data_IF_675959634135
#
_entry.id   IF_675959634135
#
_cell.length_a   1.000
_cell.length_b   1.000
_cell.length_c   1.000
_cell.angle_alpha   90.00
_cell.angle_beta   90.00
_cell.angle_gamma   90.00
#
_symmetry.space_group_name_H-M   'P 1'
#
loop_
_entity.id
_entity.type
_entity.pdbx_description
1 polymer ?
#
# COMPACT_ATOMS: atom_id res chain seq x y z
N UNK A 1 6.33 5.42 37.62
CA UNK A 1 4.69 4.56 37.33
C UNK A 1 5.06 3.39 36.03
N UNK A 2 4.57 2.01 36.89
CA UNK A 2 4.91 1.22 35.51
C UNK A 2 3.80 1.15 34.85
N UNK A 3 3.89 0.80 33.58
CA UNK A 3 2.75 0.90 32.32
C UNK A 3 2.10 -0.63 32.40
N UNK A 4 0.80 -0.53 32.30
CA UNK A 4 -0.35 -1.81 32.69
C UNK A 4 0.13 -2.51 31.20
N UNK A 5 0.58 -3.77 31.20
CA UNK A 5 0.02 -4.86 30.26
C UNK A 5 -0.25 -4.29 28.87
N UNK A 6 -1.52 -3.75 29.03
CA UNK A 6 -2.87 -3.00 28.17
C UNK A 6 -2.19 -1.84 27.44
N UNK A 7 -2.05 -0.97 28.79
CA UNK A 7 -1.11 0.57 27.69
C UNK A 7 -0.21 0.08 27.27
N UNK A 8 0.67 -0.59 27.32
CA UNK A 8 1.80 -1.10 26.49
C UNK A 8 1.45 -1.60 25.05
N UNK A 9 0.72 -2.59 25.11
CA UNK A 9 -0.25 -3.11 24.07
C UNK A 9 -1.07 -1.86 23.20
N UNK A 10 -1.50 -0.82 23.67
CA UNK A 10 -2.39 0.24 23.26
C UNK A 10 -0.98 1.12 22.48
N UNK A 11 -0.19 1.70 23.32
CA UNK A 11 0.63 2.27 22.84
C UNK A 11 2.12 1.99 21.33
N UNK A 12 2.39 0.28 21.41
CA UNK A 12 2.55 0.00 21.12
C UNK A 12 1.70 0.26 19.37
N UNK A 13 0.53 -0.58 19.59
CA UNK A 13 -0.68 -0.37 18.06
C UNK A 13 -0.56 1.33 17.60
N UNK A 14 -0.41 2.40 18.86
CA UNK A 14 -0.24 3.77 18.17
C UNK A 14 1.01 4.16 17.41
N UNK A 15 1.48 3.35 17.86
CA UNK A 15 3.53 3.92 17.43
C UNK A 15 3.66 2.96 16.28
N UNK A 16 3.18 1.96 15.59
CA UNK A 16 2.67 0.87 14.35
C UNK A 16 1.71 2.09 13.41
N UNK A 17 1.11 2.18 13.94
CA UNK A 17 -0.10 3.60 13.38
C UNK A 17 0.78 4.23 12.64
N UNK A 18 1.07 5.21 13.67
CA UNK A 18 1.34 6.24 12.99
C UNK A 18 3.27 6.26 12.20
N UNK A 19 3.68 5.39 12.47
CA UNK A 19 4.80 4.75 11.62
C UNK A 19 4.08 4.30 10.43
N UNK A 20 3.45 3.73 10.34
CA UNK A 20 2.65 3.26 9.18
C UNK A 20 2.34 4.68 8.40
N UNK A 21 1.49 5.77 8.63
CA UNK A 21 1.85 6.86 7.59
C UNK A 21 2.72 7.45 7.26
N UNK A 22 3.30 7.73 8.50
CA UNK A 22 5.22 8.96 8.46
C UNK A 22 5.99 8.18 7.29
N UNK A 23 6.32 6.64 7.63
CA UNK A 23 6.96 5.94 6.62
C UNK A 23 6.31 6.25 4.93
N UNK A 24 4.88 5.99 4.73
CA UNK A 24 4.51 6.14 3.12
C UNK A 24 4.46 7.86 3.28
N UNK A 25 4.62 8.12 4.09
CA UNK A 25 5.11 10.46 3.84
C UNK A 25 5.95 10.26 3.01
N UNK A 26 7.10 9.76 4.19
CA UNK A 26 8.77 10.62 4.03
C UNK A 26 9.61 9.64 4.20
N UNK A 27 9.29 8.33 3.61
CA UNK A 27 10.28 7.00 3.03
C UNK A 27 10.36 6.53 4.90
N UNK A 28 11.43 5.41 4.62
CA UNK A 28 12.05 5.18 5.66
C UNK A 28 12.80 5.87 6.31
N UNK A 29 13.79 6.51 5.94
CA UNK A 29 14.63 7.64 5.78
C UNK A 29 14.54 9.24 6.44
N UNK A 30 13.52 9.21 5.71
CA UNK A 30 13.00 10.54 6.16
C UNK A 30 12.40 11.15 7.37
N UNK A 31 12.53 10.19 8.61
CA UNK A 31 11.81 10.60 9.99
C UNK A 31 12.82 9.76 10.87
N UNK A 32 13.04 10.03 12.27
CA UNK A 32 14.06 9.86 12.73
C UNK A 32 12.65 8.91 13.98
N UNK A 33 13.44 8.36 15.09
CA UNK A 33 12.92 7.55 15.95
C UNK A 33 12.26 8.56 17.10
N UNK A 34 12.96 9.67 17.52
CA UNK A 34 12.63 11.00 17.89
C UNK A 34 11.24 11.47 17.52
N UNK A 35 11.38 11.85 16.43
CA UNK A 35 10.75 12.37 15.22
C UNK A 35 9.49 11.99 15.84
N UNK A 36 9.20 10.45 15.27
CA UNK A 36 8.20 9.22 15.49
C UNK A 36 7.29 8.77 16.74
N UNK A 37 8.36 9.21 17.91
CA UNK A 37 7.93 8.85 19.00
C UNK A 37 6.47 9.58 19.31
N UNK A 38 7.02 11.28 19.37
CA UNK A 38 6.69 12.55 19.41
C UNK A 38 5.31 12.75 18.55
N UNK A 39 5.25 12.04 17.75
CA UNK A 39 4.07 12.18 16.75
C UNK A 39 2.65 11.21 17.10
N UNK A 40 3.30 10.03 17.49
CA UNK A 40 2.74 9.30 18.35
C UNK A 40 2.38 9.75 19.99
N UNK A 41 2.98 10.89 20.19
CA UNK A 41 2.47 11.06 21.88
C UNK A 41 3.22 10.25 22.84
N UNK A 42 4.54 9.87 22.54
CA UNK A 42 5.23 9.20 23.71
C UNK A 42 6.86 9.35 23.27
N UNK A 43 7.22 9.41 24.58
CA UNK A 43 8.65 9.64 24.63
C UNK A 43 9.81 8.58 24.01
N UNK A 44 10.95 9.40 23.79
CA UNK A 44 12.04 8.85 22.57
C UNK A 44 12.32 7.66 23.65
N UNK A 45 12.54 7.64 24.94
CA UNK A 45 13.08 6.12 25.49
C UNK A 45 11.93 5.00 25.60
N UNK A 46 10.47 5.40 25.68
CA UNK A 46 9.43 4.83 25.36
C UNK A 46 9.59 3.43 23.82
N UNK A 47 10.59 3.81 23.27
CA UNK A 47 10.66 2.82 21.58
C UNK A 47 11.53 2.13 21.88
N UNK A 48 12.36 2.10 23.24
CA UNK A 48 13.00 0.78 23.12
C UNK A 48 12.84 -0.19 24.14
N UNK A 49 12.01 -0.20 24.88
CA UNK A 49 11.00 -1.20 25.47
C UNK A 49 9.83 -1.90 24.78
N UNK A 50 9.55 -1.14 23.92
CA UNK A 50 8.61 -1.56 22.91
C UNK A 50 9.01 -2.62 21.20
N UNK A 51 9.88 -1.91 20.95
CA UNK A 51 10.59 -2.26 19.40
C UNK A 51 12.14 -2.40 19.70
N UNK A 52 13.25 -3.68 19.12
CA UNK A 52 14.10 -3.99 19.02
C UNK A 52 14.93 -2.77 18.15
N UNK A 53 14.35 -2.14 17.13
CA UNK A 53 15.09 -1.20 16.55
C UNK A 53 14.16 -0.51 15.50
N UNK A 54 14.34 0.52 14.92
CA UNK A 54 13.72 1.20 13.50
C UNK A 54 13.39 0.22 12.43
N UNK A 55 14.50 -0.73 12.32
CA UNK A 55 13.68 -1.69 11.32
C UNK A 55 12.53 -2.52 11.06
N UNK A 56 12.21 -3.11 12.59
CA UNK A 56 11.64 -4.09 13.56
C UNK A 56 10.26 -3.34 13.22
N UNK A 57 10.29 -1.68 13.40
CA UNK A 57 8.90 -1.47 13.46
C UNK A 57 8.46 -0.45 12.39
N UNK A 58 9.70 -0.86 11.43
CA UNK A 58 9.48 -0.53 9.73
C UNK A 58 8.69 -1.55 9.15
N UNK A 59 9.31 -2.86 9.22
CA UNK A 59 8.28 -4.30 8.86
C UNK A 59 7.35 -4.47 9.40
N UNK A 60 6.82 -4.07 11.05
CA UNK A 60 5.29 -3.98 11.22
C UNK A 60 4.69 -2.71 10.97
N UNK A 61 4.99 -1.90 10.42
CA UNK A 61 4.48 -0.68 9.92
C UNK A 61 4.29 -0.91 9.12
N UNK A 62 4.68 -1.52 8.00
CA UNK A 62 4.41 -2.09 6.49
C UNK A 62 3.72 -3.46 6.45
N UNK A 63 3.77 -4.24 7.33
CA UNK A 63 2.85 -4.99 7.00
C UNK A 63 1.60 -4.64 7.56
N UNK A 64 1.14 -3.71 8.70
CA UNK A 64 0.40 -3.21 8.80
C UNK A 64 -0.27 -1.99 7.81
N UNK A 65 0.14 -1.82 7.09
CA UNK A 65 -0.49 -0.94 5.69
C UNK A 65 -1.05 -1.84 4.61
N UNK A 66 -0.44 -2.75 4.37
CA UNK A 66 -0.97 -3.94 3.81
C UNK A 66 -2.05 -4.68 4.01
N UNK A 67 -2.27 -4.74 5.24
CA UNK A 67 -3.19 -5.77 5.81
C UNK A 67 -4.38 -4.48 6.11
N UNK A 68 -4.54 -3.10 6.40
CA UNK A 68 -5.36 -1.94 6.09
C UNK A 68 -5.76 -1.69 4.72
N UNK A 69 -4.95 -1.75 3.67
CA UNK A 69 -5.37 -1.86 2.16
C UNK A 69 -5.70 -3.47 2.01
N UNK A 70 -5.37 -4.44 2.24
CA UNK A 70 -6.03 -5.71 2.07
C UNK A 70 -7.14 -5.76 1.90
N UNK A 71 -7.41 -5.48 3.38
CA UNK A 71 -9.01 -5.56 4.06
C UNK A 71 -10.02 -4.31 3.08
N UNK A 72 -9.39 -3.21 2.54
CA UNK A 72 -10.26 -1.98 1.66
C UNK A 72 -10.55 -2.76 0.50
N UNK A 73 -9.69 -3.37 -0.09
CA UNK A 73 -10.30 -4.18 -1.52
C UNK A 73 -11.00 -5.54 -1.53
N UNK A 74 -11.42 -5.60 -0.23
CA UNK A 74 -11.71 -7.21 0.11
C UNK A 74 -13.55 -6.79 0.68
N UNK A 75 -13.54 -5.24 0.81
CA UNK A 75 -14.87 -5.07 1.67
C UNK A 75 -15.77 -5.04 0.41
N UNK A 76 -16.70 -6.21 0.25
CA UNK A 76 -17.80 -5.95 -0.70
C UNK A 76 -18.86 -5.47 -0.99
N UNK A 77 -19.09 -4.57 -0.01
CA UNK A 77 -20.16 -3.15 -0.30
C UNK A 77 -19.29 -2.88 -0.71
N UNK A 78 -18.71 -2.24 -1.39
CA UNK A 78 -17.95 -1.23 -2.59
C UNK A 78 -17.61 -1.79 -3.64
N UNK A 79 -17.51 -3.70 -3.91
CA UNK A 79 -17.17 -4.42 -5.02
C UNK A 79 -19.06 -4.54 -5.46
N UNK A 80 -18.84 -3.74 -7.24
CA UNK A 80 -20.07 -4.39 -7.86
C UNK A 80 -19.71 -5.93 -8.40
N UNK A 81 -20.73 -6.87 -9.15
CA UNK A 81 -20.33 -8.04 -8.96
C UNK A 81 -19.86 -8.53 -10.64
N UNK A 82 -19.41 -9.24 -10.69
CA UNK A 82 -19.13 -9.93 -12.26
C UNK A 82 -18.33 -8.79 -12.89
N UNK A 83 -18.19 -8.59 -14.04
CA UNK A 83 -17.57 -8.05 -15.14
C UNK A 83 -16.92 -6.29 -15.09
N UNK A 84 -17.87 -5.66 -13.59
CA UNK A 84 -17.82 -4.41 -13.44
C UNK A 84 -16.55 -4.36 -11.98
N UNK A 85 -16.48 -5.73 -11.65
CA UNK A 85 -15.35 -5.65 -10.36
C UNK A 85 -14.31 -5.09 -10.98
N UNK A 86 -13.71 -5.43 -11.90
CA UNK A 86 -12.29 -4.87 -12.06
C UNK A 86 -12.29 -3.80 -12.51
N UNK A 87 -13.39 -2.77 -13.55
CA UNK A 87 -13.35 -1.48 -13.38
C UNK A 87 -13.46 -0.79 -12.32
N UNK A 88 -14.38 -0.70 -11.43
CA UNK A 88 -14.45 -0.29 -9.91
C UNK A 88 -13.51 -0.12 -9.11
N UNK A 89 -12.85 -1.19 -9.65
CA UNK A 89 -11.37 -1.12 -8.51
C UNK A 89 -10.56 -0.15 -9.13
N UNK A 90 -10.22 -0.67 -10.48
CA UNK A 90 -9.09 0.33 -11.09
C UNK A 90 -9.92 2.36 -11.07
N UNK A 91 -11.12 2.47 -10.55
CA UNK A 91 -11.52 3.78 -11.06
C UNK A 91 -11.94 4.13 -9.52
N UNK A 92 -11.14 3.50 -8.65
CA UNK A 92 -10.98 4.10 -7.26
C UNK A 92 -9.75 3.77 -6.91
N UNK A 93 -8.77 3.02 -7.48
CA UNK A 93 -7.42 3.06 -7.15
C UNK A 93 -6.27 3.89 -7.76
N UNK A 94 -7.32 4.27 -9.65
CA UNK A 94 -6.31 5.58 -10.47
C UNK A 94 -6.86 6.58 -9.95
N UNK A 95 -7.51 6.96 -9.23
CA UNK A 95 -8.34 8.37 -8.96
C UNK A 95 -7.19 9.14 -7.95
N UNK A 96 -7.72 10.73 -8.51
CA UNK A 96 -7.28 11.90 -7.86
C UNK A 96 -7.30 11.61 -6.30
N UNK A 97 -8.32 11.28 -5.75
CA UNK A 97 -8.27 11.39 -4.30
C UNK A 97 -7.09 10.73 -3.38
N UNK A 98 -6.50 9.21 -4.65
CA UNK A 98 -5.93 8.30 -4.11
C UNK A 98 -4.33 8.38 -4.33
N UNK A 99 -4.30 9.46 -5.40
CA UNK A 99 -3.14 10.33 -5.87
C UNK A 99 -2.59 11.11 -4.52
N UNK A 100 -3.66 11.90 -4.19
CA UNK A 100 -3.45 13.28 -3.64
C UNK A 100 -2.90 12.80 -2.18
N UNK A 101 -3.23 11.31 -1.34
CA UNK A 101 -3.59 11.36 -0.06
C UNK A 101 -1.96 9.92 0.12
N UNK A 102 -0.88 9.88 -0.65
CA UNK A 102 0.11 9.40 -0.15
C UNK A 102 0.20 8.56 1.18
N UNK A 103 0.14 9.50 1.85
CA UNK A 103 -0.16 8.76 3.93
C UNK A 103 -1.05 8.00 4.15
N UNK A 104 -2.14 8.19 3.29
CA UNK A 104 -3.23 7.12 3.31
C UNK A 104 -3.66 6.12 2.24
N UNK A 105 -2.94 6.03 1.03
CA UNK A 105 -2.61 5.57 -0.18
C UNK A 105 -2.06 4.04 -0.13
N UNK A 106 -1.83 4.19 -1.21
CA UNK A 106 -0.80 2.36 -1.77
C UNK A 106 0.37 2.31 -1.09
N UNK A 107 0.50 1.26 -0.13
CA UNK A 107 2.09 1.35 0.65
C UNK A 107 3.14 1.14 -0.75
N UNK A 108 2.47 0.23 -1.41
CA UNK A 108 3.36 -0.37 -2.49
C UNK A 108 3.96 0.92 -3.58
N UNK A 109 2.96 1.98 -3.77
CA UNK A 109 3.68 2.91 -4.42
C UNK A 109 4.17 4.16 -3.54
N UNK A 110 3.96 4.33 -2.41
CA UNK A 110 4.44 4.93 -1.61
C UNK A 110 6.10 4.72 -0.92
N UNK A 111 6.03 3.13 -1.25
CA UNK A 111 7.58 2.27 -0.33
C UNK A 111 8.03 1.21 -1.22
N UNK A 112 7.88 0.95 -2.35
CA UNK A 112 7.90 0.34 -3.25
C UNK A 112 9.76 0.26 -3.48
N UNK A 113 9.78 1.24 -3.45
CA UNK A 113 11.50 1.52 -3.59
C UNK A 113 12.36 1.95 -2.66
N UNK A 114 11.96 2.56 -1.38
CA UNK A 114 12.64 2.11 -0.10
C UNK A 114 12.76 1.17 0.26
N UNK A 115 11.56 -0.21 0.12
CA UNK A 115 11.79 -1.63 0.75
C UNK A 115 12.61 -2.10 -0.42
N UNK A 116 13.13 -1.77 -1.86
CA UNK A 116 13.94 -2.51 -2.04
C UNK A 116 15.86 -2.30 -1.77
N UNK A 117 15.75 -0.72 -1.27
CA UNK A 117 16.61 -0.27 -0.80
C UNK A 117 17.01 -1.29 0.86
N UNK A 118 16.19 -1.70 1.56
CA UNK A 118 15.84 -2.09 2.92
C UNK A 118 16.09 -3.31 1.88
N UNK A 119 16.74 -4.22 3.93
CA UNK A 119 17.31 -6.19 4.08
C UNK A 119 16.08 -6.61 4.58
N UNK A 120 16.17 -7.39 5.02
CA UNK A 120 16.11 -8.61 5.91
C UNK A 120 14.28 -8.73 5.76
N UNK A 121 13.52 -7.86 7.44
CA UNK A 121 12.30 -8.46 7.76
C UNK A 121 10.87 -7.61 7.15
N UNK A 122 11.56 -6.18 6.94
CA UNK A 122 11.26 -5.24 5.95
C UNK A 122 10.76 -6.03 4.50
N UNK A 123 11.53 -6.61 3.57
CA UNK A 123 11.66 -7.14 2.65
C UNK A 123 10.40 -8.09 2.80
N UNK A 124 10.54 -9.34 3.92
CA UNK A 124 9.62 -9.69 3.95
C UNK A 124 8.07 -10.01 4.28
N UNK A 125 7.88 -8.85 5.14
CA UNK A 125 6.84 -8.11 5.32
C UNK A 125 5.81 -7.48 4.21
N UNK A 126 6.48 -7.05 3.28
CA UNK A 126 6.10 -6.33 1.97
C UNK A 126 5.95 -7.52 0.82
N UNK A 127 6.97 -8.75 0.78
CA UNK A 127 6.36 -9.74 0.07
C UNK A 127 5.18 -10.34 0.65
N UNK A 128 5.11 -10.55 1.69
CA UNK A 128 3.93 -11.40 2.28
C UNK A 128 2.62 -10.19 1.98
N UNK A 129 2.56 -9.63 2.67
CA UNK A 129 1.53 -8.52 2.30
C UNK A 129 0.89 -8.20 0.47
N UNK A 130 1.88 -8.42 -0.38
CA UNK A 130 1.58 -8.07 -1.95
C UNK A 130 0.79 -9.16 -2.22
N UNK A 131 0.72 -10.61 -1.80
CA UNK A 131 0.15 -11.44 -2.10
C UNK A 131 -1.41 -11.39 -2.33
N UNK A 132 -2.13 -10.40 -1.20
CA UNK A 132 -3.44 -11.16 -1.24
C UNK A 132 -3.81 -10.28 -2.34
N UNK A 133 -2.87 -8.91 -2.96
CA UNK A 133 -3.68 -7.98 -3.33
C UNK A 133 -3.37 -8.81 -5.09
N UNK A 134 -2.69 -9.61 -5.91
CA UNK A 134 -2.31 -10.62 -6.80
C UNK A 134 -3.58 -11.75 -6.71
N UNK A 135 -3.77 -12.12 -5.48
CA UNK A 135 -5.31 -12.95 -5.31
C UNK A 135 -6.06 -12.47 -5.57
N UNK A 136 -6.23 -11.19 -5.17
CA UNK A 136 -7.68 -10.41 -5.61
C UNK A 136 -7.72 -10.30 -7.20
N UNK A 137 -7.00 -9.73 -7.69
CA UNK A 137 -6.92 -9.31 -8.57
C UNK A 137 -6.61 -10.54 -10.05
N UNK A 138 -6.20 -11.83 -9.93
CA UNK A 138 -6.31 -12.65 -10.54
C UNK A 138 -7.71 -13.29 -10.30
N UNK A 139 -8.71 -12.91 -9.37
CA UNK A 139 -10.22 -13.22 -9.56
C UNK A 139 -10.92 -12.63 -10.29
N UNK A 140 -10.53 -11.25 -10.39
CA UNK A 140 -10.88 -9.90 -11.52
C UNK A 140 -10.40 -9.90 -12.82
N UNK A 141 -9.81 -10.00 -13.20
CA UNK A 141 -9.16 -10.16 -14.50
C UNK A 141 -9.72 -11.30 -15.27
N UNK A 142 -10.12 -11.25 -16.63
CA UNK A 142 -9.88 -12.42 -17.53
C UNK A 142 -8.79 -13.15 -17.22
N UNK A 143 -9.32 -14.21 -17.91
CA UNK A 143 -8.08 -15.57 -19.00
C UNK A 143 -8.78 -16.79 -18.74
N UNK A 144 -8.05 -17.49 -19.91
CA UNK A 144 -8.51 -18.55 -20.45
C UNK A 144 -7.79 -20.13 -19.25
N UNK A 145 -6.79 -19.53 -18.95
CA UNK A 145 -5.91 -20.02 -17.76
C UNK A 145 -5.46 -19.58 -16.92
N UNK A 146 -5.63 -20.40 -15.33
CA UNK A 146 -4.68 -20.44 -14.11
C UNK A 146 -3.76 -19.32 -14.40
N UNK A 147 -2.77 -19.59 -14.78
CA UNK A 147 -1.68 -19.00 -15.54
C UNK A 147 -1.48 -17.70 -16.00
N UNK A 148 -2.41 -17.95 -17.22
CA UNK A 148 -2.97 -16.65 -18.05
C UNK A 148 -3.45 -15.45 -17.13
N UNK A 149 -4.44 -15.82 -15.92
CA UNK A 149 -5.33 -14.68 -14.76
C UNK A 149 -3.88 -14.59 -14.06
N UNK A 150 -2.91 -15.22 -13.67
CA UNK A 150 -1.83 -15.02 -12.98
C UNK A 150 -1.05 -13.88 -13.72
N UNK A 151 -0.82 -14.03 -15.00
CA UNK A 151 -0.11 -13.10 -15.81
C UNK A 151 -0.62 -11.81 -15.45
N UNK A 152 -1.86 -11.84 -15.93
CA UNK A 152 -2.75 -10.74 -15.97
C UNK A 152 -2.36 -9.27 -14.79
N UNK A 153 -2.96 -10.56 -13.94
CA UNK A 153 -2.81 -9.88 -12.28
C UNK A 153 -1.63 -9.22 -12.31
N UNK A 154 -0.63 -9.61 -12.08
CA UNK A 154 0.57 -9.27 -11.77
C UNK A 154 1.04 -8.37 -13.04
N UNK A 155 0.29 -7.89 -14.14
CA UNK A 155 0.62 -7.10 -15.08
C UNK A 155 -0.19 -5.64 -14.94
N UNK A 156 -1.39 -5.79 -14.14
CA UNK A 156 -2.27 -4.86 -13.27
C UNK A 156 -2.00 -4.77 -12.77
N UNK A 157 -1.67 -5.35 -11.47
CA UNK A 157 -1.05 -4.75 -10.43
C UNK A 157 0.52 -3.78 -10.38
N UNK A 158 1.23 -4.07 -11.56
CA UNK A 158 2.41 -3.39 -11.59
C UNK A 158 2.12 -2.37 -12.60
N UNK A 159 0.78 -2.40 -14.03
CA UNK A 159 0.06 -1.17 -14.31
C UNK A 159 -0.08 -0.06 -13.28
N UNK A 160 -1.24 -0.47 -12.31
CA UNK A 160 -1.54 0.89 -11.79
C UNK A 160 -0.92 1.47 -10.59
N UNK A 161 0.23 0.41 -9.82
CA UNK A 161 1.35 1.07 -9.24
C UNK A 161 2.22 2.21 -9.98
N UNK A 162 2.39 1.79 -11.06
CA UNK A 162 3.86 2.52 -12.09
C UNK A 162 2.89 3.73 -12.54
N UNK A 163 1.38 3.79 -13.15
CA UNK A 163 0.80 4.79 -13.33
C UNK A 163 0.37 5.73 -12.22
N UNK A 164 0.04 5.05 -10.80
CA UNK A 164 0.27 6.45 -9.42
C UNK A 164 1.24 6.61 -9.33
N UNK A 165 2.65 6.25 -9.56
CA UNK A 165 3.17 6.41 -9.11
C UNK A 165 4.31 7.63 -10.21
N UNK A 166 3.68 7.72 -11.28
CA UNK A 166 4.26 8.71 -12.48
C UNK A 166 2.92 9.74 -12.09
N UNK A 167 2.09 9.33 -11.55
CA UNK A 167 0.80 11.02 -11.60
C UNK A 167 1.06 11.68 -10.42
N UNK A 168 1.66 11.19 -9.24
CA UNK A 168 2.41 11.33 -8.00
C UNK A 168 3.26 12.65 -8.43
N UNK A 169 4.40 12.15 -9.51
CA UNK A 169 5.72 12.45 -9.80
C UNK A 169 5.69 13.64 -10.71
N UNK A 170 4.77 13.93 -11.71
CA UNK A 170 4.82 14.97 -12.28
C UNK A 170 4.00 16.04 -11.49
N UNK A 171 4.47 17.10 -12.02
CA UNK A 171 3.86 18.44 -11.19
C UNK A 171 3.25 19.32 -12.82
N UNK A 172 2.84 18.84 -13.85
CA UNK A 172 1.88 19.23 -14.48
C UNK A 172 0.18 18.46 -14.29
N UNK A 173 -1.10 19.17 -13.81
CA UNK A 173 -1.79 18.28 -13.56
C UNK A 173 -2.77 17.61 -14.35
N UNK A 174 -2.48 18.20 -16.05
CA UNK A 174 -3.05 18.05 -16.77
C UNK A 174 -2.58 16.39 -17.36
N UNK A 175 -1.56 16.50 -17.25
CA UNK A 175 -0.53 15.35 -17.44
C UNK A 175 -0.76 14.33 -16.01
N UNK A 176 -0.87 14.86 -15.08
CA UNK A 176 -1.31 13.61 -14.12
C UNK A 176 -2.70 13.35 -14.29
N UNK A 177 -3.49 13.90 -14.47
CA UNK A 177 -5.00 13.02 -14.81
C UNK A 177 -5.21 12.15 -16.14
N UNK A 178 -4.10 12.83 -17.34
CA UNK A 178 -4.03 11.67 -18.18
C UNK A 178 -3.42 10.59 -18.39
N UNK A 179 -2.69 10.59 -17.23
CA UNK A 179 -1.70 9.46 -17.47
C UNK A 179 -2.68 8.07 -16.16
N UNK A 180 -3.41 8.70 -15.63
CA UNK A 180 -4.48 8.11 -14.56
C UNK A 180 -5.35 7.23 -15.75
N UNK A 181 -5.93 8.41 -16.59
CA UNK A 181 -7.52 7.82 -17.54
C UNK A 181 -6.57 6.54 -18.03
N UNK A 182 -5.31 7.11 -19.08
CA UNK A 182 -4.78 6.15 -19.60
C UNK A 182 -4.94 4.57 -19.44
N UNK A 183 -3.94 4.54 -18.18
CA UNK A 183 -3.51 3.61 -17.15
C UNK A 183 -5.43 2.37 -16.99
N UNK A 184 -6.41 3.36 -16.96
CA UNK A 184 -7.95 3.05 -16.45
C UNK A 184 -7.83 2.33 -17.59
N UNK A 185 -8.06 3.07 -18.62
CA UNK A 185 -8.69 2.26 -20.13
C UNK A 185 -7.82 1.22 -20.27
N UNK A 186 -6.19 1.42 -20.28
CA UNK A 186 -5.51 0.04 -21.16
C UNK A 186 -5.75 -0.75 -20.16
N UNK A 187 -5.75 -0.99 -19.13
CA UNK A 187 -6.10 -1.78 -17.79
C UNK A 187 -7.54 -2.66 -17.84
N UNK A 188 -8.34 -1.76 -17.96
CA UNK A 188 -9.47 -1.78 -18.61
C UNK A 188 -10.22 -2.88 -19.50
N UNK A 189 -9.55 -2.61 -20.76
CA UNK A 189 -9.56 -2.74 -21.69
C UNK A 189 -8.77 -4.43 -22.12
N UNK A 190 -7.61 -4.36 -21.47
CA UNK A 190 -6.92 -5.88 -21.26
C UNK A 190 -7.81 -6.87 -21.25
N UNK A 191 -9.11 -6.30 -19.93
CA UNK A 191 -9.94 -7.65 -20.09
C UNK A 191 -10.85 -7.93 -21.25
N UNK A 192 -10.52 -7.45 -22.66
CA UNK A 192 -11.69 -7.87 -23.67
C UNK A 192 -10.53 -8.60 -25.11
N UNK A 193 -9.45 -7.93 -24.59
CA UNK A 193 -8.42 -8.24 -25.78
C UNK A 193 -7.69 -9.67 -26.10
N UNK A 194 -8.20 -10.76 -25.43
CA UNK A 194 -8.27 -12.52 -25.24
C UNK A 194 -8.85 -12.82 -26.52
N UNK A 195 -9.22 -12.51 -27.58
CA UNK A 195 -9.15 -13.49 -28.95
C UNK A 195 -8.09 -14.27 -29.31
#
# INVERSE_FOLDING_TARGET
>A
MRVSKEQAAENRRRVVEVASGLFRERGFNGIGVADLMKEAGLTHGGFYGQFASKEDLAAEACARAMDVMAERWNDSAETPPGDKALAALLDGYLSPRHRDHSAAGCPIAALGVDVSRQGGAVRGAFTRGLRPFIDRLQRLVPGRSAEAKRKAALATLSGMVGALILARAVDDPALSEEILEAARESLGRSGAAGE
#
